data_IF_951137766244
#
_entry.id   IF_951137766244
#
_cell.length_a   1.000
_cell.length_b   1.000
_cell.length_c   1.000
_cell.angle_alpha   90.00
_cell.angle_beta   90.00
_cell.angle_gamma   90.00
#
_symmetry.space_group_name_H-M   'P 1'
#
loop_
_entity.id
_entity.type
_entity.pdbx_description
1 polymer ?
#
# COMPACT_ATOMS: atom_id res chain seq x y z
N UNK A 1 -6.02 3.00 -4.62
CA UNK A 1 -4.64 3.43 -4.18
C UNK A 1 -4.40 3.49 -2.67
N UNK A 2 -3.86 2.56 -2.08
CA UNK A 2 -3.69 2.59 -0.57
C UNK A 2 -3.14 3.90 -0.03
N UNK A 3 -3.25 4.84 1.20
CA UNK A 3 -2.54 6.03 1.61
C UNK A 3 -2.19 5.92 3.33
N UNK A 4 -0.83 6.53 3.58
CA UNK A 4 -0.26 5.99 4.65
C UNK A 4 1.14 6.38 5.25
N UNK A 5 1.59 6.58 5.94
CA UNK A 5 2.78 7.40 6.22
C UNK A 5 3.93 5.69 5.98
N UNK A 6 4.58 6.46 5.14
CA UNK A 6 5.83 4.80 4.91
C UNK A 6 6.35 5.28 6.23
N UNK A 7 7.32 3.67 6.70
CA UNK A 7 7.80 2.85 7.60
C UNK A 7 8.66 2.95 7.65
N UNK A 8 9.70 3.74 8.04
CA UNK A 8 10.96 3.48 8.62
C UNK A 8 11.78 5.29 7.48
N UNK A 9 13.36 5.09 7.40
CA UNK A 9 13.88 6.05 6.74
C UNK A 9 14.66 6.03 5.27
N UNK A 10 14.50 4.70 4.92
CA UNK A 10 15.20 3.75 3.89
C UNK A 10 14.43 4.02 2.45
N UNK A 11 13.50 4.95 2.62
CA UNK A 11 12.38 5.28 1.39
C UNK A 11 12.98 5.67 0.23
N UNK A 12 13.40 5.36 -1.52
CA UNK A 12 13.08 5.88 -2.26
C UNK A 12 11.29 6.59 -2.66
N UNK A 13 11.38 7.90 -3.81
CA UNK A 13 10.34 8.50 -3.53
C UNK A 13 10.46 8.67 -4.94
N UNK A 14 9.09 8.42 -6.20
CA UNK A 14 9.47 8.64 -7.34
C UNK A 14 8.68 9.65 -7.75
N UNK A 15 9.59 10.60 -8.62
CA UNK A 15 8.78 11.68 -9.00
C UNK A 15 8.84 11.64 -10.73
N UNK A 16 7.61 11.58 -11.13
CA UNK A 16 8.34 11.94 -12.93
C UNK A 16 7.43 13.09 -13.68
N UNK A 17 7.79 13.97 -14.67
CA UNK A 17 7.67 14.70 -15.27
C UNK A 17 6.91 14.42 -16.58
N UNK A 18 6.48 12.86 -17.07
CA UNK A 18 6.39 11.82 -18.22
C UNK A 18 4.90 11.01 -17.57
N UNK A 19 4.18 11.20 -18.95
CA UNK A 19 3.02 10.39 -18.54
C UNK A 19 2.99 9.35 -18.85
N UNK A 20 4.05 8.28 -19.19
CA UNK A 20 4.55 7.00 -19.04
C UNK A 20 4.53 6.06 -17.72
N UNK A 21 4.73 7.25 -16.73
CA UNK A 21 4.22 7.00 -15.43
C UNK A 21 3.23 7.02 -14.26
N UNK A 22 3.15 5.62 -14.01
CA UNK A 22 2.22 6.23 -13.67
C UNK A 22 2.39 5.58 -11.90
N UNK A 23 1.77 6.21 -10.90
CA UNK A 23 1.69 5.86 -9.41
C UNK A 23 0.93 4.24 -9.07
N UNK A 24 1.26 3.52 -8.54
CA UNK A 24 1.16 2.14 -7.78
C UNK A 24 0.36 2.61 -6.76
N UNK A 25 1.24 3.06 -5.77
CA UNK A 25 1.18 3.19 -4.54
C UNK A 25 1.61 4.24 -3.95
N UNK A 26 0.70 5.40 -3.38
CA UNK A 26 1.31 6.74 -2.59
C UNK A 26 1.33 6.06 -0.82
N UNK A 27 1.96 7.31 -0.52
CA UNK A 27 2.35 7.19 1.12
C UNK A 27 2.85 8.76 0.87
N UNK A 28 2.27 8.77 2.37
CA UNK A 28 2.84 10.07 3.25
C UNK A 28 4.14 9.89 3.51
N UNK A 29 5.06 10.89 3.93
CA UNK A 29 5.99 10.88 5.50
C UNK A 29 5.80 11.48 6.06
N UNK A 30 6.66 11.01 7.76
CA UNK A 30 5.82 11.43 8.34
C UNK A 30 6.10 12.81 8.82
N UNK A 31 6.95 14.05 8.30
CA UNK A 31 7.03 15.19 8.24
C UNK A 31 6.09 15.76 7.00
N UNK A 32 5.30 15.23 6.16
CA UNK A 32 3.97 15.59 4.89
C UNK A 32 2.59 15.39 5.73
N UNK A 33 2.60 14.83 7.25
CA UNK A 33 1.18 14.55 7.92
C UNK A 33 0.47 16.33 7.84
N UNK A 34 1.55 17.13 8.04
CA UNK A 34 0.39 18.21 8.54
C UNK A 34 0.08 18.90 6.85
N UNK A 35 0.94 18.61 5.82
CA UNK A 35 0.64 19.08 4.39
C UNK A 35 -0.04 18.27 3.48
N UNK A 36 -0.16 17.12 4.10
CA UNK A 36 -1.02 16.41 3.22
C UNK A 36 -0.82 15.73 1.85
N UNK A 37 1.13 16.08 1.27
CA UNK A 37 1.05 15.90 0.49
C UNK A 37 2.16 14.25 0.16
N UNK A 38 1.30 13.37 -0.78
CA UNK A 38 1.46 12.09 -1.49
C UNK A 38 2.46 11.77 -1.91
N UNK A 39 3.74 11.14 -2.28
CA UNK A 39 5.13 10.44 -2.88
C UNK A 39 4.14 9.31 -3.23
N UNK A 40 4.87 9.12 -4.30
CA UNK A 40 4.61 7.60 -5.15
C UNK A 40 6.02 7.08 -4.29
N UNK A 41 5.66 5.74 -3.78
CA UNK A 41 6.81 4.70 -3.58
C UNK A 41 6.80 3.60 -4.36
N UNK A 42 5.70 3.36 -5.37
CA UNK A 42 5.36 1.97 -6.19
C UNK A 42 5.33 2.71 -7.34
N UNK A 43 5.86 2.72 -8.90
CA UNK A 43 5.41 3.02 -10.36
C UNK A 43 5.29 2.80 -11.13
N UNK A 44 4.66 2.40 -11.80
CA UNK A 44 4.37 1.60 -13.22
C UNK A 44 4.86 2.63 -14.33
N UNK A 45 5.88 1.97 -15.21
CA UNK A 45 6.03 2.53 -16.41
C UNK A 45 5.79 1.34 -17.32
N UNK A 46 5.21 2.54 -18.59
CA UNK A 46 4.16 1.79 -19.36
C UNK A 46 4.87 1.48 -20.61
N UNK A 47 6.38 1.50 -21.18
CA UNK A 47 6.73 1.40 -21.54
C UNK A 47 6.94 1.84 -22.62
N UNK A 48 6.07 3.25 -22.45
CA UNK A 48 6.19 4.01 -23.67
C UNK A 48 7.19 4.46 -24.57
N UNK A 49 8.52 4.39 -24.19
CA UNK A 49 9.45 4.70 -24.83
C UNK A 49 10.63 3.79 -25.47
N UNK A 50 10.84 2.59 -24.69
CA UNK A 50 11.02 1.22 -25.33
C UNK A 50 10.25 -0.36 -25.77
N UNK A 51 9.27 -0.13 -25.50
CA UNK A 51 8.75 -0.84 -25.46
C UNK A 51 8.05 -2.06 -24.02
N UNK A 52 8.79 -1.87 -22.92
CA UNK A 52 8.65 -2.59 -21.85
C UNK A 52 8.26 -1.94 -20.96
N UNK A 53 6.99 -2.61 -20.24
CA UNK A 53 6.57 -2.10 -19.44
C UNK A 53 7.31 -3.13 -18.00
N UNK A 54 7.06 -2.31 -17.16
CA UNK A 54 8.10 -2.28 -15.55
C UNK A 54 7.02 -1.88 -14.30
N UNK A 55 6.92 -2.37 -13.29
CA UNK A 55 6.73 -1.85 -11.93
C UNK A 55 8.23 -1.75 -10.93
N UNK A 56 7.86 -0.36 -10.21
CA UNK A 56 9.42 0.03 -9.74
C UNK A 56 9.17 0.03 -8.18
N UNK A 57 9.62 -0.96 -7.22
CA UNK A 57 9.45 -0.41 -6.00
C UNK A 57 10.61 0.69 -5.01
N UNK A 58 9.73 1.28 -4.81
CA UNK A 58 11.09 2.33 -3.73
C UNK A 58 11.52 1.73 -2.87
N UNK A 59 11.25 0.73 -1.80
CA UNK A 59 12.08 -0.13 -1.40
C UNK A 59 11.79 -1.61 -1.40
N UNK A 60 12.20 -1.95 -0.66
CA UNK A 60 12.58 -3.84 -0.70
C UNK A 60 10.82 -4.90 -0.01
N UNK A 61 11.29 -5.80 -0.36
CA UNK A 61 9.57 -6.64 0.02
C UNK A 61 9.57 -6.66 1.21
N UNK A 62 9.83 -6.36 2.44
CA UNK A 62 10.21 -6.45 3.82
C UNK A 62 8.74 -5.78 4.34
N UNK A 63 8.24 -4.92 3.46
CA UNK A 63 6.89 -3.93 3.50
C UNK A 63 5.80 -4.89 3.49
N UNK A 64 4.98 -5.29 4.45
CA UNK A 64 3.83 -6.19 4.21
C UNK A 64 3.01 -5.72 2.36
N UNK A 65 2.82 -4.82 2.02
CA UNK A 65 1.66 -4.23 1.51
C UNK A 65 2.81 -4.61 -0.23
N UNK A 66 3.93 -4.00 0.34
CA UNK A 66 4.91 -4.27 -1.40
C UNK A 66 4.73 -5.88 -1.88
N UNK A 67 4.66 -6.91 -1.11
CA UNK A 67 4.71 -8.08 -1.53
C UNK A 67 3.16 -8.59 -2.17
N UNK A 68 2.11 -8.02 -1.57
CA UNK A 68 0.68 -7.46 -2.23
C UNK A 68 0.83 -7.13 -3.96
N UNK A 69 1.44 -6.08 -3.56
CA UNK A 69 1.64 -5.61 -4.95
C UNK A 69 1.96 -5.90 -5.90
N UNK A 70 3.62 -6.69 -5.41
CA UNK A 70 4.52 -7.49 -6.33
C UNK A 70 3.89 -8.94 -6.94
N UNK A 71 3.02 -9.61 -6.25
CA UNK A 71 2.39 -10.52 -6.74
C UNK A 71 1.62 -10.37 -8.00
N UNK A 72 0.84 -8.95 -7.64
CA UNK A 72 -0.13 -7.92 -8.52
C UNK A 72 0.55 -7.50 -10.43
N UNK A 73 1.81 -6.99 -9.92
CA UNK A 73 2.33 -6.50 -10.91
C UNK A 73 2.86 -8.10 -11.73
N UNK A 74 3.18 -9.21 -11.11
CA UNK A 74 3.88 -10.41 -11.69
C UNK A 74 2.95 -10.78 -12.57
N UNK A 75 1.87 -10.64 -11.81
CA UNK A 75 0.26 -11.29 -13.02
C UNK A 75 -0.16 -10.21 -13.83
N UNK A 76 0.21 -9.19 -13.79
CA UNK A 76 0.28 -8.26 -14.64
C UNK A 76 1.20 -7.92 -15.94
N UNK A 77 2.71 -8.35 -15.60
CA UNK A 77 3.25 -7.95 -16.68
C UNK A 77 3.72 -9.14 -17.05
N UNK A 78 3.17 -10.33 -16.60
CA UNK A 78 3.30 -11.48 -17.45
C UNK A 78 2.17 -11.88 -18.00
N UNK A 79 1.13 -11.21 -18.21
CA UNK A 79 -0.24 -11.44 -18.94
C UNK A 79 -0.97 -12.69 -18.14
N UNK A 80 -0.84 -12.70 -17.18
CA UNK A 80 -1.52 -14.08 -16.33
C UNK A 80 -0.70 -15.06 -16.28
N UNK A 81 0.21 -14.88 -16.85
CA UNK A 81 0.99 -16.46 -17.09
C UNK A 81 1.66 -17.17 -15.61
N UNK A 82 2.12 -15.73 -15.05
CA UNK A 82 2.74 -15.87 -13.76
C UNK A 82 1.57 -15.64 -13.08
N UNK A 83 0.61 -16.28 -12.44
CA UNK A 83 -0.66 -15.62 -11.83
C UNK A 83 -0.65 -16.65 -10.68
N UNK A 84 -0.92 -16.25 -9.50
CA UNK A 84 -1.49 -16.58 -8.40
C UNK A 84 -3.37 -16.14 -7.73
N UNK A 85 -4.14 -16.57 -6.99
CA UNK A 85 -5.29 -15.68 -6.80
C UNK A 85 -4.86 -14.58 -6.72
N UNK A 86 -5.64 -13.49 -6.68
CA UNK A 86 -6.17 -11.93 -6.63
C UNK A 86 -6.95 -11.94 -5.33
N UNK A 87 -7.33 -12.94 -4.50
CA UNK A 87 -8.26 -13.09 -3.55
C UNK A 87 -7.36 -12.59 -2.15
N UNK A 88 -7.59 -11.54 -1.15
CA UNK A 88 -6.88 -11.36 0.18
C UNK A 88 -7.96 -11.82 0.76
N UNK A 89 -7.38 -12.17 1.77
CA UNK A 89 -8.17 -12.64 3.18
C UNK A 89 -7.36 -11.44 4.45
N UNK A 90 -7.94 -11.06 4.87
CA UNK A 90 -7.73 -9.95 6.38
C UNK A 90 -8.44 -10.42 7.32
N UNK A 91 -7.88 -11.23 8.63
CA UNK A 91 -8.15 -11.65 9.33
C UNK A 91 -8.00 -10.27 10.46
N UNK A 92 -9.34 -9.84 11.24
CA UNK A 92 -9.34 -9.12 12.08
C UNK A 92 -10.30 -9.77 13.49
N UNK A 93 -9.20 -9.81 14.44
CA UNK A 93 -9.20 -10.09 15.75
C UNK A 93 -9.50 -9.65 16.85
N UNK A 94 -11.03 -9.52 17.75
CA UNK A 94 -10.85 -8.82 18.89
C UNK A 94 -10.80 -9.40 20.05
N UNK A 95 -10.17 -9.83 20.42
CA UNK A 95 -10.31 -10.18 21.90
C UNK A 95 -10.73 -9.31 22.77
N UNK A 96 -10.93 -9.80 24.40
CA UNK A 96 -10.98 -9.33 25.63
C UNK A 96 -12.23 -8.46 25.32
N UNK A 97 -13.55 -8.38 24.76
CA UNK A 97 -14.63 -8.42 24.42
C UNK A 97 -15.05 -7.56 25.64
N UNK A 98 -15.53 -8.83 26.83
CA UNK A 98 -16.23 -8.30 27.72
C UNK A 98 -15.24 -8.04 29.05
N UNK A 99 -14.04 -8.75 29.48
CA UNK A 99 -13.37 -8.39 29.91
C UNK A 99 -11.91 -7.25 29.94
N UNK A 100 -11.91 -6.57 29.56
CA UNK A 100 -11.18 -5.07 28.98
C UNK A 100 -11.07 -4.32 30.52
N UNK A 101 -10.06 -4.11 30.95
CA UNK A 101 -10.02 -2.92 32.06
C UNK A 101 -10.79 -1.82 32.63
N UNK A 102 -11.74 -1.39 33.37
CA UNK A 102 -12.32 -0.45 33.45
C UNK A 102 -11.26 1.01 32.83
N UNK A 103 -12.07 1.61 32.11
CA UNK A 103 -12.03 2.47 31.13
C UNK A 103 -10.98 2.51 29.92
N UNK A 104 -10.90 1.47 29.58
CA UNK A 104 -10.66 0.55 28.26
C UNK A 104 -11.72 -0.13 28.07
N UNK A 105 -12.87 -0.33 28.51
CA UNK A 105 -13.75 -1.60 28.09
C UNK A 105 -15.21 -0.89 26.93
N UNK A 106 -14.87 -1.66 26.11
CA UNK A 106 -16.00 -1.42 25.44
C UNK A 106 -17.27 -1.20 25.60
N UNK A 107 -18.07 0.01 25.28
CA UNK A 107 -19.62 0.78 25.87
C UNK A 107 -20.14 0.06 24.54
N UNK A 108 -21.31 -0.08 24.79
CA UNK A 108 -22.38 0.55 23.86
C UNK A 108 -22.20 1.44 22.95
N UNK A 109 -22.16 2.35 22.43
CA UNK A 109 -21.76 3.95 22.48
C UNK A 109 -20.77 3.13 21.55
N UNK A 110 -19.84 2.79 21.48
CA UNK A 110 -18.53 2.26 20.99
C UNK A 110 -18.79 1.38 19.65
N UNK A 111 -19.92 0.34 19.89
CA UNK A 111 -20.34 -0.60 19.00
C UNK A 111 -21.17 -0.29 17.76
N UNK A 112 -22.46 0.76 18.45
CA UNK A 112 -23.56 1.14 17.70
C UNK A 112 -23.05 2.12 16.50
N UNK A 113 -23.28 2.24 15.35
CA UNK A 113 -23.19 2.87 14.28
C UNK A 113 -24.22 4.06 14.49
N UNK A 114 -23.87 5.07 14.42
CA UNK A 114 -25.20 6.67 14.95
C UNK A 114 -25.78 6.11 13.42
#
# INVERSE_FOLDING_TARGET
VFRGPLPGDDWTVFQSNHSTYEPVLLAKTRSAESTGLMHTSVVQDLGLHDGIQRVLFGHNLSFWLHKLVFVDALSFLTAKRLSLSLDRFILVDIDDIFVGKEGTRMKVADVKVC
#
